data_IF_588239208224
#
_entry.id   IF_588239208224
#
_cell.length_a   1.000
_cell.length_b   1.000
_cell.length_c   1.000
_cell.angle_alpha   90.00
_cell.angle_beta   90.00
_cell.angle_gamma   90.00
#
_symmetry.space_group_name_H-M   'P 1'
#
loop_
_entity.id
_entity.type
_entity.pdbx_description
1 polymer ?
#
# COMPACT_ATOMS: atom_id res chain seq x y z
N UNK A 1 -1.41 2.91 -2.03
CA UNK A 1 -1.76 2.41 -3.33
C UNK A 1 -1.31 3.27 -4.54
N UNK A 2 -2.49 4.48 -4.60
CA UNK A 2 -2.65 5.44 -5.97
C UNK A 2 -1.65 6.51 -5.55
N UNK A 3 -1.34 6.64 -4.71
CA UNK A 3 -0.08 7.66 -4.48
C UNK A 3 0.97 7.59 -4.68
N UNK A 4 1.59 6.53 -4.57
CA UNK A 4 2.81 5.30 -4.17
C UNK A 4 3.02 4.76 -5.66
N UNK A 5 2.07 4.49 -6.59
CA UNK A 5 2.50 2.82 -7.53
C UNK A 5 2.51 1.95 -7.06
N UNK A 6 2.75 1.56 -5.85
CA UNK A 6 2.97 0.19 -5.30
C UNK A 6 2.02 -0.88 -5.65
N UNK A 7 2.78 -1.96 -5.94
CA UNK A 7 1.75 -3.23 -5.93
C UNK A 7 1.32 -3.45 -4.66
N UNK A 8 0.65 -4.20 -4.54
CA UNK A 8 -0.65 -4.75 -3.25
C UNK A 8 0.50 -5.33 -2.42
N UNK A 9 1.27 -6.49 -2.97
CA UNK A 9 2.52 -7.67 -2.39
C UNK A 9 3.57 -6.72 -1.72
N UNK A 10 3.99 -5.49 -2.25
CA UNK A 10 4.62 -4.90 -1.75
C UNK A 10 4.32 -4.26 -0.52
N UNK A 11 3.48 -3.64 -0.76
CA UNK A 11 2.42 -2.54 0.28
C UNK A 11 2.42 -3.04 1.64
N UNK A 12 1.74 -4.58 1.23
CA UNK A 12 1.71 -5.41 2.74
C UNK A 12 2.74 -5.81 3.25
N UNK A 13 3.96 -6.30 2.57
CA UNK A 13 5.32 -6.86 3.29
C UNK A 13 6.00 -5.58 3.60
N UNK A 14 5.79 -3.90 3.80
CA UNK A 14 5.75 -3.31 4.77
C UNK A 14 6.27 -3.31 6.23
N UNK A 15 7.53 -3.52 6.44
CA UNK A 15 7.27 -3.68 8.19
C UNK A 15 8.27 -2.33 8.63
N UNK A 16 9.14 -1.59 8.04
CA UNK A 16 9.27 -0.39 8.88
C UNK A 16 9.18 0.38 7.39
N UNK A 17 8.66 1.95 8.16
CA UNK A 17 8.06 2.95 7.10
C UNK A 17 8.58 4.60 8.12
N UNK A 18 8.88 5.24 7.68
CA UNK A 18 9.46 6.82 8.21
C UNK A 18 9.27 7.62 7.28
N UNK A 19 9.18 9.31 7.64
CA UNK A 19 8.91 10.06 6.68
C UNK A 19 10.10 10.85 7.01
N UNK A 20 10.48 11.44 5.89
CA UNK A 20 11.98 12.23 6.07
C UNK A 20 12.10 13.47 5.27
N UNK A 21 12.83 14.49 5.67
CA UNK A 21 13.06 15.37 4.86
C UNK A 21 14.35 15.16 4.31
N UNK A 22 14.37 15.59 2.70
CA UNK A 22 15.98 15.26 2.04
C UNK A 22 15.79 16.05 0.75
N UNK A 23 16.67 17.10 0.82
CA UNK A 23 16.84 18.04 0.08
C UNK A 23 15.61 19.09 -0.09
N UNK A 24 14.69 19.27 0.84
CA UNK A 24 13.44 19.80 0.82
C UNK A 24 12.38 19.29 0.29
N UNK A 25 12.59 18.50 0.41
CA UNK A 25 11.26 17.27 -0.38
C UNK A 25 10.93 16.46 1.08
N UNK A 26 9.94 16.38 1.47
CA UNK A 26 9.03 15.41 1.59
C UNK A 26 8.95 13.57 1.12
N UNK A 27 9.77 12.69 1.83
CA UNK A 27 10.12 11.29 0.98
C UNK A 27 10.04 10.60 2.54
N UNK A 28 8.95 9.28 1.64
CA UNK A 28 8.66 8.31 2.20
C UNK A 28 9.79 7.13 1.99
N UNK A 29 10.32 6.74 3.31
CA UNK A 29 11.31 5.84 3.34
C UNK A 29 11.00 4.77 3.89
N UNK A 30 10.98 3.09 3.28
CA UNK A 30 10.27 2.02 3.94
C UNK A 30 11.16 1.27 3.10
N UNK A 31 11.19 0.02 4.39
CA UNK A 31 11.84 -1.07 4.18
C UNK A 31 10.96 -2.59 4.08
N UNK A 32 11.22 -3.31 2.57
CA UNK A 32 9.97 -4.07 2.16
C UNK A 32 11.04 -5.68 2.02
N UNK A 33 10.36 -7.07 2.04
CA UNK A 33 10.76 -7.61 1.98
C UNK A 33 10.38 -8.38 1.39
N UNK A 34 10.81 -9.01 -0.36
CA UNK A 34 10.36 -9.50 -1.56
C UNK A 34 11.92 -10.27 -1.92
N UNK A 35 11.89 -11.51 -1.31
CA UNK A 35 12.92 -12.29 -2.14
C UNK A 35 14.60 -12.05 -2.05
N UNK A 36 14.55 -11.65 -1.29
CA UNK A 36 15.96 -11.08 -1.23
C UNK A 36 16.25 -11.37 0.45
N UNK A 37 17.32 -12.06 0.81
CA UNK A 37 17.63 -12.37 2.11
C UNK A 37 18.13 -10.63 3.25
N UNK A 38 18.50 -9.79 2.55
CA UNK A 38 18.37 -8.78 2.74
C UNK A 38 17.03 -7.76 2.61
N UNK A 39 16.71 -7.04 3.43
CA UNK A 39 15.40 -5.98 3.49
C UNK A 39 16.12 -4.61 2.31
N UNK A 40 15.54 -4.57 1.45
CA UNK A 40 15.35 -3.71 0.69
C UNK A 40 15.02 -2.04 1.01
N UNK A 41 15.79 -1.35 1.42
CA UNK A 41 14.67 0.09 1.47
C UNK A 41 14.62 0.68 0.36
N UNK A 42 13.87 1.66 0.46
CA UNK A 42 13.25 2.15 -0.84
C UNK A 42 12.57 3.66 -0.86
N UNK A 43 12.98 4.96 -1.34
CA UNK A 43 12.82 5.80 -1.21
C UNK A 43 11.79 6.09 -2.47
N UNK A 44 10.61 6.46 -2.19
CA UNK A 44 9.26 7.58 -2.81
C UNK A 44 9.31 8.76 -2.17
N UNK A 45 9.07 9.64 -2.77
CA UNK A 45 8.25 11.29 -2.67
C UNK A 45 6.63 11.07 -1.51
N UNK A 46 6.25 11.71 -0.75
CA UNK A 46 5.36 11.72 0.09
C UNK A 46 4.62 12.67 0.00
N UNK A 47 3.65 13.00 -0.40
CA UNK A 47 2.81 14.04 -0.10
C UNK A 47 1.82 13.88 1.01
N UNK A 48 1.08 15.01 1.50
CA UNK A 48 -0.12 15.07 3.00
C UNK A 48 -0.65 13.97 3.07
N UNK A 49 -0.96 13.43 2.07
CA UNK A 49 -2.33 12.51 2.02
C UNK A 49 -0.96 11.01 2.44
N UNK A 50 -0.08 10.72 1.85
CA UNK A 50 0.68 9.78 2.37
C UNK A 50 1.32 9.62 3.81
N UNK A 51 1.72 11.15 4.48
CA UNK A 51 2.04 11.08 5.48
C UNK A 51 1.01 11.01 7.00
N UNK A 52 -0.50 11.43 6.17
CA UNK A 52 -1.43 10.90 6.97
C UNK A 52 -1.81 9.60 7.07
N UNK A 53 -1.74 8.84 6.19
CA UNK A 53 -1.96 7.25 5.71
C UNK A 53 -0.98 6.43 7.00
N UNK A 54 -0.20 6.74 6.45
CA UNK A 54 1.31 6.54 7.38
C UNK A 54 1.06 6.28 8.91
N UNK A 55 0.99 7.40 9.54
CA UNK A 55 0.14 7.79 11.00
C UNK A 55 -0.76 6.61 11.57
N UNK A 56 -1.84 7.14 10.56
CA UNK A 56 -3.18 6.45 10.99
C UNK A 56 -2.44 4.55 10.37
N UNK A 57 -1.67 3.84 9.87
CA UNK A 57 -1.40 2.53 10.21
C UNK A 57 -0.86 2.17 10.91
N UNK A 58 0.13 3.04 11.25
CA UNK A 58 1.11 3.01 12.55
C UNK A 58 -0.05 2.62 13.62
N UNK A 59 -0.36 3.90 13.85
CA UNK A 59 -1.88 3.82 15.15
C UNK A 59 -2.38 2.21 15.25
N UNK A 60 -3.08 1.50 14.05
CA UNK A 60 -3.61 0.32 14.14
C UNK A 60 -2.50 -0.86 14.07
N UNK A 61 -1.38 -0.15 13.50
CA UNK A 61 -0.75 -1.90 13.59
C UNK A 61 0.41 -2.07 14.87
N UNK A 62 0.60 -1.03 15.42
CA UNK A 62 1.37 -1.13 16.97
C UNK A 62 0.55 -2.11 18.54
N UNK A 63 -0.93 -2.05 18.14
CA UNK A 63 -1.21 -3.27 18.79
C UNK A 63 -1.28 -4.49 18.30
N UNK A 64 -1.47 -4.67 16.64
CA UNK A 64 -1.28 -6.23 16.11
C UNK A 64 0.63 -6.41 16.16
N UNK A 65 1.44 -5.46 15.91
CA UNK A 65 2.64 -5.91 15.91
C UNK A 65 3.07 -6.60 17.74
N UNK A 66 2.57 -5.84 18.55
CA UNK A 66 2.88 -5.94 20.11
C UNK A 66 2.24 -7.61 20.36
N UNK A 67 0.98 -8.26 19.77
CA UNK A 67 0.08 -9.12 20.02
C UNK A 67 1.18 -10.55 19.11
N UNK A 68 1.26 -10.19 18.20
CA UNK A 68 1.97 -11.09 17.04
C UNK A 68 2.99 -11.40 16.99
N UNK A 69 4.01 -10.47 17.73
CA UNK A 69 5.67 -10.32 17.26
C UNK A 69 5.92 -10.42 16.00
N UNK A 70 4.97 -9.93 14.85
CA UNK A 70 5.61 -9.52 13.74
C UNK A 70 5.55 -8.47 13.05
N UNK A 71 6.74 -7.73 12.03
CA UNK A 71 7.02 -6.76 11.95
C UNK A 71 6.43 -5.93 11.31
N UNK A 72 5.32 -6.36 10.61
CA UNK A 72 4.62 -5.83 9.05
C UNK A 72 3.76 -4.64 9.76
N UNK A 73 3.55 -3.48 8.89
CA UNK A 73 2.25 -2.61 9.04
C UNK A 73 0.91 -3.12 8.86
N UNK A 74 0.95 -3.93 7.29
CA UNK A 74 -0.42 -4.52 7.05
C UNK A 74 -0.90 -6.03 7.61
N UNK A 75 -0.93 -5.87 9.41
CA UNK A 75 -1.29 -6.94 10.01
C UNK A 75 -2.93 -6.50 9.59
N UNK A 76 -3.90 -8.23 9.76
CA UNK A 76 -5.09 -8.47 9.69
C UNK A 76 -5.26 -9.77 10.59
N UNK A 77 -6.30 -9.94 11.55
CA UNK A 77 -7.01 -10.93 11.95
C UNK A 77 -7.67 -11.72 10.99
N UNK A 78 -7.08 -13.22 11.06
CA UNK A 78 -7.83 -14.08 10.39
C UNK A 78 -9.19 -15.33 10.96
N UNK A 79 -9.93 -13.81 10.88
CA UNK A 79 -11.04 -14.32 11.46
C UNK A 79 -12.13 -15.71 11.20
N UNK A 80 -11.14 -16.35 10.16
CA UNK A 80 -11.57 -18.10 9.94
C UNK A 80 -11.23 -19.19 10.95
N UNK A 81 -10.11 -18.74 11.59
CA UNK A 81 -9.22 -19.39 12.45
C UNK A 81 -9.59 -19.32 14.19
N UNK A 82 -9.55 -19.86 14.65
CA UNK A 82 -10.06 -20.35 16.11
C UNK A 82 -9.06 -19.06 17.08
N UNK A 83 -9.56 -18.19 17.47
CA UNK A 83 -8.52 -17.22 18.53
C UNK A 83 -8.63 -16.42 17.67
N UNK A 84 -8.34 -15.98 16.26
CA UNK A 84 -8.66 -15.02 15.62
C UNK A 84 -7.23 -14.61 15.30
N UNK A 85 -5.69 -15.32 15.24
CA UNK A 85 -5.01 -14.69 14.88
C UNK A 85 -4.54 -13.93 14.14
N UNK A 86 -3.09 -12.82 14.76
CA UNK A 86 -3.05 -11.58 13.92
C UNK A 86 -1.93 -12.42 12.95
N UNK A 87 -1.80 -12.20 11.84
CA UNK A 87 -1.22 -12.73 10.56
C UNK A 87 -1.08 -11.05 8.98
N UNK A 88 -0.03 -11.19 8.45
CA UNK A 88 0.18 -10.69 7.35
C UNK A 88 -1.07 -10.11 6.73
N UNK A 89 -1.65 -9.28 6.22
CA UNK A 89 -2.78 -9.32 5.45
C UNK A 89 -2.26 -10.40 4.25
N UNK A 90 -3.41 -10.93 3.31
CA UNK A 90 -3.28 -11.65 2.12
C UNK A 90 -3.22 -10.62 0.88
N UNK A 91 -2.37 -10.82 0.16
CA UNK A 91 -2.13 -10.52 -1.04
C UNK A 91 -3.28 -10.95 -2.04
N UNK A 92 -3.10 -12.33 -2.09
CA UNK A 92 -4.36 -12.65 -3.02
C UNK A 92 -5.98 -12.65 -2.63
N UNK A 93 -6.27 -12.24 -1.27
CA UNK A 93 -7.38 -12.15 -0.96
C UNK A 93 -7.97 -10.46 -0.73
N UNK A 94 -7.08 -9.67 -0.75
CA UNK A 94 -6.51 -8.07 -0.51
C UNK A 94 -7.81 -7.57 -1.25
N UNK A 95 -8.43 -7.80 -1.97
CA UNK A 95 -10.03 -7.65 -2.79
C UNK A 95 -10.95 -7.29 -1.97
N UNK A 96 -11.19 -9.12 -1.90
CA UNK A 96 -12.43 -9.87 -1.53
C UNK A 96 -12.42 -9.03 -0.03
N UNK A 97 -11.10 -9.36 0.81
CA UNK A 97 -11.54 -9.11 2.35
C UNK A 97 -11.15 -7.35 2.75
N UNK A 98 -10.90 -6.31 1.96
CA UNK A 98 -10.38 -5.57 2.51
C UNK A 98 -11.57 -4.35 1.62
N UNK A 99 -10.78 -4.61 -0.07
CA UNK A 99 -11.06 -3.52 -1.08
C UNK A 99 -12.84 -3.27 -1.28
N UNK A 100 -13.14 -4.30 -1.73
CA UNK A 100 -14.83 -4.79 -1.80
C UNK A 100 -15.65 -4.46 -1.01
N UNK A 101 -15.32 -4.92 0.05
CA UNK A 101 -15.96 -4.36 1.61
C UNK A 101 -16.76 -3.14 2.10
N UNK A 102 -15.37 -2.66 1.64
CA UNK A 102 -14.83 -0.81 1.65
C UNK A 102 -16.05 -0.22 0.95
N UNK A 103 -15.79 -0.81 -0.71
CA UNK A 103 -16.59 0.03 -1.30
C UNK A 103 -18.31 0.17 -1.35
N UNK A 104 -18.64 -1.50 -1.11
CA UNK A 104 -19.71 -1.70 -0.84
C UNK A 104 -20.37 -0.93 1.08
N UNK A 105 -19.49 -0.85 1.62
CA UNK A 105 -19.81 -0.26 2.76
C UNK A 105 -20.41 1.82 2.74
N UNK A 106 -19.18 1.73 1.92
CA UNK A 106 -18.98 3.60 1.68
C UNK A 106 -19.84 3.91 -0.14
N UNK A 107 -20.97 2.93 -0.17
CA UNK A 107 -21.87 2.50 -1.55
C UNK A 107 -20.89 3.85 -3.22
N UNK A 108 -20.08 3.51 -3.10
CA UNK A 108 -19.23 4.05 -4.25
C UNK A 108 -19.65 3.20 -5.52
N UNK A 109 -20.28 3.90 -6.46
CA UNK A 109 -21.23 4.25 -7.39
C UNK A 109 -20.14 4.74 -8.87
N UNK A 110 -20.43 3.91 -9.95
CA UNK A 110 -20.06 3.91 -10.93
C UNK A 110 -21.46 5.04 -11.47
N UNK A 111 -21.71 5.99 -12.73
CA UNK A 111 -22.51 6.60 -13.92
C UNK A 111 -23.27 5.75 -14.04
N UNK A 112 -23.44 4.61 -14.10
CA UNK A 112 -24.78 3.52 -13.70
C UNK A 112 -25.11 3.29 -13.13
N UNK A 113 -24.93 3.92 -11.81
CA UNK A 113 -25.39 3.45 -10.50
C UNK A 113 -25.12 2.24 -9.75
N UNK A 114 -24.19 0.86 -10.37
CA UNK A 114 -23.81 -0.30 -10.42
C UNK A 114 -22.91 0.02 -9.21
N UNK A 115 -22.20 -0.85 -8.50
CA UNK A 115 -21.33 -0.89 -7.57
C UNK A 115 -19.94 -0.96 -7.90
N UNK A 116 -19.26 -0.20 -7.98
CA UNK A 116 -17.46 -0.31 -8.64
C UNK A 116 -16.81 -0.99 -7.85
N UNK A 117 -16.75 -2.37 -9.30
CA UNK A 117 -15.35 -3.18 -9.03
C UNK A 117 -14.23 -2.82 -9.14
N UNK A 118 -13.89 -2.26 -8.05
CA UNK A 118 -12.13 -1.53 -8.27
C UNK A 118 -11.21 -2.87 -7.67
N UNK A 119 -10.00 -2.84 -8.20
CA UNK A 119 -9.11 -3.81 -7.35
C UNK A 119 -7.56 -3.17 -7.14
N UNK A 120 -7.03 -3.84 -6.58
CA UNK A 120 -5.62 -3.43 -6.26
C UNK A 120 -4.69 -2.69 -7.38
N UNK A 121 -4.85 -3.72 -8.62
CA UNK A 121 -4.27 -3.30 -9.78
C UNK A 121 -4.89 -1.99 -9.91
N UNK A 122 -6.57 -1.97 -10.40
CA UNK A 122 -7.04 -0.43 -11.04
C UNK A 122 -6.40 0.31 -10.41
N UNK A 123 -5.86 0.64 -8.97
CA UNK A 123 -5.40 1.68 -8.27
C UNK A 123 -4.06 2.01 -8.67
N UNK A 124 -3.02 0.85 -9.09
CA UNK A 124 -1.88 1.52 -9.65
C UNK A 124 -1.83 1.45 -11.06
N UNK A 125 -2.84 1.20 -12.35
CA UNK A 125 -3.21 2.00 -13.67
C UNK A 125 -3.23 2.93 -13.30
N UNK A 126 -3.83 3.55 -12.25
CA UNK A 126 -5.38 5.01 -11.85
C UNK A 126 -3.36 5.82 -11.74
N UNK A 127 -2.82 5.65 -10.68
CA UNK A 127 -1.50 5.83 -10.76
C UNK A 127 -0.61 5.98 -11.89
N UNK A 128 -0.85 5.50 -12.86
CA UNK A 128 0.22 5.18 -13.85
C UNK A 128 -0.30 6.36 -15.06
N UNK A 129 -1.38 6.03 -14.94
CA UNK A 129 -2.19 7.07 -16.00
C UNK A 129 -2.45 8.54 -15.84
N UNK A 130 -2.29 9.11 -14.31
CA UNK A 130 -2.73 10.15 -13.77
C UNK A 130 -1.03 10.73 -13.94
N UNK A 131 -0.02 10.03 -13.75
CA UNK A 131 1.52 10.44 -13.82
C UNK A 131 1.98 10.73 -15.68
N UNK A 132 1.11 10.12 -16.53
CA UNK A 132 1.27 10.84 -17.99
C UNK A 132 0.20 11.47 -18.34
N UNK A 133 -0.48 11.75 -17.81
CA UNK A 133 -1.59 12.83 -18.34
C UNK A 133 -1.08 13.93 -17.51
N UNK A 134 -0.16 14.39 -16.43
CA UNK A 134 0.70 15.00 -15.77
C UNK A 134 1.95 15.40 -16.46
N UNK A 135 2.30 15.20 -17.59
CA UNK A 135 3.11 14.97 -18.13
C UNK A 135 4.58 14.73 -17.72
N UNK A 136 4.87 13.43 -16.63
CA UNK A 136 5.58 12.90 -16.48
C UNK A 136 5.50 12.14 -17.61
N UNK A 137 7.55 11.95 -17.94
CA UNK A 137 7.90 10.89 -19.23
C UNK A 137 7.51 9.35 -18.76
N UNK A 138 7.53 8.22 -19.68
CA UNK A 138 7.34 7.31 -19.56
C UNK A 138 8.15 6.26 -18.74
N UNK A 139 9.27 6.80 -18.93
CA UNK A 139 10.77 6.39 -18.25
C UNK A 139 10.40 7.25 -16.62
N UNK A 140 10.20 7.75 -15.93
CA UNK A 140 9.63 8.04 -14.76
C UNK A 140 8.43 7.57 -14.56
N UNK A 141 7.29 7.39 -15.18
CA UNK A 141 6.39 7.04 -14.60
C UNK A 141 6.37 5.69 -14.46
N UNK A 142 7.38 4.56 -15.50
CA UNK A 142 7.97 3.51 -15.00
C UNK A 142 9.07 2.89 -14.18
N UNK A 143 9.51 4.42 -13.56
CA UNK A 143 10.24 4.28 -11.99
C UNK A 143 9.83 4.43 -11.33
N UNK A 144 8.41 4.85 -11.29
CA UNK A 144 7.91 4.54 -9.69
C UNK A 144 6.77 3.36 -9.75
N UNK A 145 6.62 2.63 -11.14
CA UNK A 145 5.55 1.43 -10.86
C UNK A 145 6.39 0.40 -11.38
N UNK A 146 7.63 0.40 -11.77
CA UNK A 146 8.32 -0.76 -11.95
C UNK A 146 9.46 -0.38 -10.75
N UNK A 147 10.13 -1.86 -9.91
CA UNK A 147 11.51 -1.35 -9.18
C UNK A 147 12.18 -1.46 -9.98
N UNK A 148 13.36 -0.44 -10.08
CA UNK A 148 14.43 -0.16 -10.71
C UNK A 148 15.27 -1.66 -11.03
N UNK A 149 15.69 -1.76 -12.45
CA UNK A 149 16.83 -2.58 -12.99
C UNK A 149 17.68 -3.01 -11.82
N UNK A 150 18.14 -3.57 -10.55
CA UNK A 150 19.12 -3.70 -9.99
C UNK A 150 20.34 -3.67 -10.61
#
# INVERSE_FOLDING_TARGET
MTQLGLRISELITIYSASIKQVGGDTMLIYSTGKLSPEPVEVSKPANQLVVYALDKIKEYAVPLQKESGLPYLFLSRNRSKKGYPVGLASHSNWNKNHLRPWIKQHNIRDKNNELIDFTSHTFRHVFASYALKGGASIEVALQHICHPPT
#
